data_IF_680814267845
#
_entry.id   IF_680814267845
#
_cell.length_a   1.000
_cell.length_b   1.000
_cell.length_c   1.000
_cell.angle_alpha   90.00
_cell.angle_beta   90.00
_cell.angle_gamma   90.00
#
_symmetry.space_group_name_H-M   'P 1'
#
loop_
_entity.id
_entity.type
_entity.pdbx_description
1 polymer ?
#
# COMPACT_ATOMS: atom_id res chain seq x y z
N UNK A 1 21.43 59.90 -11.48
CA UNK A 1 22.36 59.07 -10.44
C UNK A 1 23.06 58.04 -11.28
N UNK A 2 23.71 57.81 -12.44
CA UNK A 2 25.27 57.34 -12.25
C UNK A 2 25.21 56.16 -11.48
N UNK A 3 25.47 54.75 -12.13
CA UNK A 3 26.70 53.89 -12.16
C UNK A 3 26.34 52.31 -11.38
N UNK A 4 26.54 51.30 -12.27
CA UNK A 4 27.54 50.89 -12.27
C UNK A 4 27.01 49.56 -13.32
N UNK A 5 27.32 49.16 -14.86
CA UNK A 5 27.20 47.65 -14.97
C UNK A 5 28.84 47.10 -14.33
N UNK A 6 28.38 45.84 -14.10
CA UNK A 6 29.79 44.79 -14.36
C UNK A 6 28.92 43.47 -14.63
N UNK A 7 29.41 43.34 -16.13
CA UNK A 7 29.61 42.13 -17.03
C UNK A 7 30.69 41.58 -16.43
N UNK A 8 30.91 40.44 -16.65
CA UNK A 8 32.43 39.81 -16.41
C UNK A 8 32.33 38.64 -17.67
N UNK A 9 33.05 39.43 -18.70
CA UNK A 9 33.28 37.97 -19.65
C UNK A 9 34.41 36.98 -19.32
N UNK A 10 33.92 36.02 -19.36
CA UNK A 10 35.30 34.54 -19.54
C UNK A 10 35.64 34.75 -20.86
N UNK A 11 36.83 35.12 -20.37
CA UNK A 11 38.16 34.64 -21.71
C UNK A 11 38.10 33.52 -21.78
N UNK A 12 37.82 32.59 -23.04
CA UNK A 12 38.12 31.49 -23.28
C UNK A 12 39.73 31.66 -23.79
N UNK A 13 40.92 30.89 -23.46
CA UNK A 13 42.10 30.95 -23.75
C UNK A 13 42.02 29.41 -24.74
N UNK A 14 41.92 29.10 -26.15
CA UNK A 14 42.50 27.85 -26.65
C UNK A 14 44.20 27.83 -26.48
N UNK A 15 44.20 26.70 -26.52
CA UNK A 15 45.90 26.68 -26.55
C UNK A 15 46.35 25.20 -27.41
N UNK A 16 46.14 24.97 -28.04
CA UNK A 16 47.27 23.90 -29.46
C UNK A 16 47.33 22.28 -28.66
N UNK A 17 46.63 21.81 -29.56
CA UNK A 17 47.19 20.14 -30.35
C UNK A 17 48.49 20.25 -30.83
N UNK A 18 49.13 19.52 -29.71
CA UNK A 18 50.71 19.28 -30.31
C UNK A 18 50.45 17.46 -30.04
N UNK A 19 50.69 16.77 -31.03
CA UNK A 19 51.16 15.66 -31.73
C UNK A 19 51.25 14.30 -30.54
N UNK A 20 50.89 13.41 -31.24
CA UNK A 20 51.12 11.69 -31.23
C UNK A 20 52.57 11.78 -31.18
N UNK A 21 52.97 10.71 -29.79
CA UNK A 21 53.92 10.11 -29.82
C UNK A 21 53.41 9.10 -28.93
N UNK A 22 53.73 7.78 -29.61
CA UNK A 22 53.18 6.33 -28.52
C UNK A 22 54.86 6.30 -27.78
N UNK A 23 54.87 6.24 -26.87
CA UNK A 23 55.48 4.98 -25.67
C UNK A 23 54.75 4.19 -24.66
N UNK A 24 55.02 3.25 -25.17
CA UNK A 24 54.19 2.19 -23.77
C UNK A 24 55.00 2.36 -22.36
N UNK A 25 54.33 3.32 -21.53
CA UNK A 25 55.12 2.86 -19.88
C UNK A 25 54.01 2.06 -19.30
N UNK A 26 53.78 0.82 -18.72
CA UNK A 26 53.11 0.68 -18.20
C UNK A 26 52.62 1.43 -17.01
N UNK A 27 51.68 2.04 -16.95
CA UNK A 27 51.06 2.85 -15.40
C UNK A 27 50.66 1.75 -14.47
N UNK A 28 51.39 1.81 -13.51
CA UNK A 28 51.17 0.64 -12.30
C UNK A 28 50.00 1.47 -11.92
N UNK A 29 48.96 1.04 -11.90
CA UNK A 29 47.43 1.36 -11.59
C UNK A 29 48.12 1.58 -9.86
N UNK A 30 48.54 2.67 -8.97
CA UNK A 30 48.48 2.95 -7.44
C UNK A 30 47.17 3.05 -7.55
N UNK A 31 46.42 1.89 -6.80
CA UNK A 31 44.54 2.15 -5.97
C UNK A 31 44.81 3.75 -5.47
N UNK A 32 44.15 4.39 -6.20
CA UNK A 32 43.37 5.66 -5.18
C UNK A 32 43.07 5.59 -4.03
N UNK A 33 44.32 5.08 -2.65
CA UNK A 33 44.43 5.26 -1.45
C UNK A 33 43.64 6.65 -0.78
N UNK A 34 41.81 6.32 -1.25
CA UNK A 34 41.36 7.32 -0.41
C UNK A 34 41.29 7.57 1.03
N UNK A 35 42.36 7.76 1.81
CA UNK A 35 42.74 8.09 3.22
C UNK A 35 41.77 8.74 4.06
N UNK A 36 40.19 9.15 3.77
CA UNK A 36 39.07 9.59 4.67
C UNK A 36 37.98 8.86 4.01
N UNK A 37 38.10 7.76 3.99
CA UNK A 37 36.41 7.00 3.65
C UNK A 37 36.14 6.97 5.46
N UNK A 38 34.74 7.82 5.59
CA UNK A 38 34.27 7.76 6.77
C UNK A 38 33.57 6.05 7.16
N UNK A 39 33.22 5.61 5.89
CA UNK A 39 33.09 4.03 5.70
C UNK A 39 34.08 2.91 5.20
N UNK A 40 34.35 2.06 6.56
CA UNK A 40 34.99 1.00 5.81
C UNK A 40 33.94 -0.25 5.84
N UNK A 41 34.32 -1.26 4.69
CA UNK A 41 33.88 -2.23 4.37
C UNK A 41 34.80 -3.26 4.73
N UNK A 42 34.66 -4.51 6.13
CA UNK A 42 35.02 -5.18 6.52
C UNK A 42 34.49 -6.95 6.77
N UNK A 43 35.90 -7.68 7.26
CA UNK A 43 34.98 -9.31 6.71
C UNK A 43 35.01 -9.54 5.60
N UNK A 44 35.58 -9.20 5.10
CA UNK A 44 35.23 -9.82 3.32
C UNK A 44 34.12 -9.28 2.82
N UNK A 45 34.27 -8.08 2.96
CA UNK A 45 32.71 -7.44 1.93
C UNK A 45 31.32 -7.77 2.79
N UNK A 46 31.33 -8.48 4.23
CA UNK A 46 29.94 -8.58 5.35
C UNK A 46 29.89 -7.51 5.85
N UNK A 47 31.03 -6.97 6.68
CA UNK A 47 30.19 -5.70 7.68
C UNK A 47 30.65 -4.63 7.37
N UNK A 48 29.72 -3.12 7.34
CA UNK A 48 29.94 -1.96 7.25
C UNK A 48 30.52 -1.20 8.51
N UNK A 49 31.71 -0.44 8.84
CA UNK A 49 32.43 0.20 9.52
C UNK A 49 32.25 1.75 9.42
N UNK A 50 31.61 2.26 10.39
CA UNK A 50 31.73 3.79 10.75
C UNK A 50 33.08 3.69 11.32
N UNK A 51 33.62 5.41 11.12
CA UNK A 51 34.86 5.91 12.02
C UNK A 51 34.30 5.81 13.37
N UNK A 52 32.94 6.53 13.66
CA UNK A 52 32.34 7.25 14.97
C UNK A 52 30.91 7.40 14.77
N UNK A 53 29.87 8.17 15.49
CA UNK A 53 28.72 8.22 15.28
C UNK A 53 27.81 9.00 14.15
N UNK A 54 29.20 10.92 14.41
CA UNK A 54 29.11 11.29 13.33
C UNK A 54 29.54 11.34 11.97
N UNK A 55 30.27 9.77 11.58
CA UNK A 55 30.50 9.54 10.38
C UNK A 55 29.48 8.87 9.76
N UNK A 56 28.83 8.58 10.89
CA UNK A 56 27.25 7.28 10.94
C UNK A 56 26.14 8.08 10.21
N UNK A 57 25.82 9.13 10.97
CA UNK A 57 24.94 10.22 10.92
C UNK A 57 24.83 11.35 9.55
N UNK A 58 26.14 11.11 9.31
CA UNK A 58 26.39 12.03 8.01
C UNK A 58 26.44 11.01 6.71
N UNK A 59 26.79 9.97 6.73
CA UNK A 59 26.08 8.81 5.72
C UNK A 59 25.15 8.61 5.03
N UNK A 60 24.44 8.33 6.71
CA UNK A 60 23.12 8.24 6.61
C UNK A 60 21.95 9.05 5.90
N UNK A 61 22.22 10.47 6.13
CA UNK A 61 21.93 12.03 5.84
C UNK A 61 22.21 11.91 3.94
N UNK A 62 23.41 11.71 3.41
CA UNK A 62 23.65 11.53 2.67
C UNK A 62 23.61 10.48 1.51
N UNK A 63 23.45 9.38 1.81
CA UNK A 63 22.69 8.09 1.44
C UNK A 63 21.26 7.86 1.15
N UNK A 64 20.18 8.64 2.07
CA UNK A 64 19.38 8.65 2.39
C UNK A 64 18.52 9.88 1.44
N UNK A 65 19.43 10.72 1.13
CA UNK A 65 19.01 11.70 0.15
C UNK A 65 18.98 11.27 -1.67
N UNK A 66 20.22 10.46 -1.77
CA UNK A 66 20.30 10.49 -3.25
C UNK A 66 18.52 9.41 -3.64
N UNK A 67 18.59 9.41 -4.77
CA UNK A 67 17.93 8.05 -6.17
C UNK A 67 18.45 6.99 -5.51
N UNK A 68 17.44 6.33 -5.62
CA UNK A 68 17.24 4.60 -5.41
C UNK A 68 18.22 4.12 -6.36
N UNK A 69 18.68 4.64 -7.42
CA UNK A 69 19.79 3.99 -8.55
C UNK A 69 21.01 4.56 -8.09
N UNK A 70 21.33 5.93 -7.33
CA UNK A 70 22.40 6.28 -6.67
C UNK A 70 23.04 5.71 -5.36
N UNK A 71 21.68 5.36 -4.57
CA UNK A 71 21.98 4.51 -3.83
C UNK A 71 22.70 2.95 -3.69
N UNK A 72 21.87 2.36 -4.94
CA UNK A 72 22.37 0.63 -5.50
C UNK A 72 23.72 1.04 -6.26
N UNK A 73 24.10 2.02 -7.01
CA UNK A 73 25.23 2.77 -6.90
C UNK A 73 26.55 2.65 -6.42
N UNK A 74 26.68 3.31 -5.48
CA UNK A 74 26.84 3.92 -3.59
C UNK A 74 27.82 2.30 -3.21
N UNK A 75 26.11 1.36 -2.99
CA UNK A 75 26.61 0.13 -2.08
C UNK A 75 27.22 -0.53 -3.35
N UNK A 76 26.73 -0.70 -4.61
CA UNK A 76 27.99 -1.39 -5.23
C UNK A 76 29.12 -1.16 -5.56
N UNK A 77 29.44 0.44 -5.23
CA UNK A 77 31.25 0.69 -5.03
C UNK A 77 32.00 0.09 -3.88
N UNK A 78 31.17 0.11 -2.77
CA UNK A 78 31.57 -0.48 -1.53
C UNK A 78 31.83 -1.85 -2.12
N UNK A 79 31.06 -2.80 -2.65
CA UNK A 79 31.05 -4.02 -2.93
C UNK A 79 30.60 -5.24 -1.55
N UNK A 80 29.33 -4.39 -1.07
CA UNK A 80 28.74 -4.64 0.28
C UNK A 80 27.38 -4.85 -0.40
N UNK A 81 26.77 -6.10 -0.16
CA UNK A 81 25.57 -6.03 -0.11
C UNK A 81 24.51 -6.22 1.07
N UNK A 82 23.79 -4.70 1.41
CA UNK A 82 23.15 -4.33 2.41
C UNK A 82 21.94 -4.73 2.43
N UNK A 83 21.05 -5.24 3.52
CA UNK A 83 19.64 -5.00 3.18
C UNK A 83 18.70 -4.39 2.36
N UNK A 84 19.13 -3.52 1.90
CA UNK A 84 18.66 -2.67 0.67
C UNK A 84 18.79 -3.39 -0.63
N UNK A 85 19.50 -3.93 -0.74
CA UNK A 85 20.21 -4.65 -2.19
C UNK A 85 19.46 -5.89 -1.89
N UNK A 86 19.07 -6.31 -0.94
CA UNK A 86 18.39 -7.29 -1.04
C UNK A 86 16.56 -7.50 -1.08
N UNK A 87 16.19 -6.27 -0.72
CA UNK A 87 15.00 -5.83 -0.80
C UNK A 87 14.53 -5.80 -2.11
N UNK A 88 15.39 -4.75 -2.99
CA UNK A 88 14.92 -4.27 -4.50
C UNK A 88 15.30 -6.06 -5.38
N UNK A 89 16.12 -6.92 -5.14
CA UNK A 89 16.16 -8.40 -5.48
C UNK A 89 14.86 -9.33 -5.05
N UNK A 90 14.66 -8.31 -3.95
CA UNK A 90 13.22 -9.68 -3.29
C UNK A 90 12.17 -8.75 -4.41
N UNK A 91 11.91 -7.89 -4.09
CA UNK A 91 10.74 -6.94 -5.02
C UNK A 91 11.19 -7.69 -6.76
N UNK A 92 11.92 -7.15 -6.93
CA UNK A 92 12.29 -8.00 -8.84
C UNK A 92 11.96 -9.42 -8.56
N UNK A 93 12.16 -10.34 -8.42
CA UNK A 93 12.18 -11.42 -7.97
C UNK A 93 9.86 -11.52 -8.03
N UNK A 94 10.13 -11.19 -6.54
CA UNK A 94 8.41 -11.17 -6.45
C UNK A 94 7.10 -10.54 -7.51
N UNK A 95 8.09 -9.67 -8.50
CA UNK A 95 7.45 -9.07 -9.46
C UNK A 95 7.30 -10.30 -10.68
N UNK A 96 8.76 -10.70 -10.92
CA UNK A 96 8.94 -11.92 -11.82
C UNK A 96 7.89 -12.80 -11.46
N UNK A 97 7.63 -13.41 -10.36
CA UNK A 97 6.50 -14.42 -10.08
C UNK A 97 5.46 -14.18 -9.85
N UNK A 98 4.60 -13.13 -9.87
CA UNK A 98 3.57 -12.69 -10.41
C UNK A 98 3.20 -12.72 -11.75
N UNK A 99 4.58 -12.11 -12.60
CA UNK A 99 4.49 -12.62 -14.08
C UNK A 99 4.20 -13.34 -14.73
N UNK A 100 4.73 -14.71 -14.64
CA UNK A 100 5.05 -15.60 -14.70
C UNK A 100 4.22 -16.44 -14.64
N UNK A 101 3.66 -16.50 -13.41
CA UNK A 101 2.94 -17.97 -13.06
C UNK A 101 1.42 -17.95 -13.93
N UNK A 102 1.34 -18.62 -14.31
CA UNK A 102 0.05 -19.14 -15.19
C UNK A 102 -1.59 -19.22 -14.31
N UNK A 103 -1.13 -19.27 -13.13
CA UNK A 103 -2.62 -19.15 -12.49
C UNK A 103 -1.94 -19.64 -10.74
N UNK A 104 -3.10 -19.58 -9.90
CA UNK A 104 -2.82 -19.63 -8.78
C UNK A 104 -2.34 -20.76 -7.78
N UNK A 105 -2.31 -21.65 -8.21
CA UNK A 105 -1.78 -23.09 -8.07
C UNK A 105 -0.04 -23.00 -8.15
N UNK A 106 0.03 -23.02 -9.58
CA UNK A 106 1.84 -22.01 -9.80
C UNK A 106 2.21 -21.12 -8.86
N UNK A 107 1.55 -20.34 -9.09
CA UNK A 107 1.55 -18.67 -8.28
C UNK A 107 1.87 -19.44 -6.62
N UNK A 108 1.26 -19.94 -6.11
CA UNK A 108 1.78 -20.57 -4.28
C UNK A 108 2.63 -21.38 -4.20
N UNK A 109 3.20 -22.32 -4.88
CA UNK A 109 4.43 -22.92 -5.15
C UNK A 109 5.87 -22.32 -5.43
N UNK A 110 5.56 -21.58 -6.21
CA UNK A 110 6.69 -20.37 -6.34
C UNK A 110 6.59 -19.57 -5.35
N UNK A 111 6.33 -18.85 -4.65
CA UNK A 111 5.50 -17.63 -3.76
C UNK A 111 6.27 -18.40 -2.35
N UNK A 112 5.35 -19.71 -2.02
CA UNK A 112 6.23 -20.41 -0.84
C UNK A 112 7.85 -20.46 -0.55
N UNK A 113 8.35 -20.87 -1.67
CA UNK A 113 9.59 -20.52 -2.24
C UNK A 113 10.64 -19.30 -1.94
N UNK A 114 9.95 -18.46 -2.96
CA UNK A 114 10.30 -17.33 -2.15
C UNK A 114 10.43 -16.52 -0.72
N UNK A 115 8.97 -16.93 -0.03
CA UNK A 115 8.87 -16.67 1.00
C UNK A 115 10.11 -17.47 2.38
N UNK A 116 10.42 -18.48 2.02
CA UNK A 116 11.28 -19.62 2.36
C UNK A 116 12.72 -18.73 2.52
N UNK A 117 13.32 -18.35 1.46
CA UNK A 117 14.48 -17.42 0.67
C UNK A 117 14.84 -16.37 1.25
N UNK A 118 14.03 -15.50 1.41
CA UNK A 118 13.86 -14.01 2.12
C UNK A 118 12.89 -14.12 3.71
N UNK A 119 12.34 -14.49 4.15
CA UNK A 119 12.05 -14.94 5.78
C UNK A 119 12.27 -14.94 6.91
N UNK A 120 14.04 -14.97 6.58
CA UNK A 120 14.55 -14.99 7.94
C UNK A 120 14.94 -13.75 7.94
N UNK A 121 15.21 -12.81 6.68
CA UNK A 121 15.90 -11.68 7.05
C UNK A 121 14.96 -10.56 7.06
N UNK A 122 13.61 -10.96 6.13
CA UNK A 122 12.66 -9.99 5.73
C UNK A 122 11.50 -10.75 6.84
N UNK A 123 10.11 -9.63 6.63
CA UNK A 123 8.72 -10.53 7.54
C UNK A 123 7.88 -10.50 6.49
N UNK A 124 6.94 -11.25 6.40
CA UNK A 124 5.32 -11.09 5.97
C UNK A 124 4.61 -10.47 6.65
N UNK A 125 3.25 -10.28 6.07
CA UNK A 125 2.06 -9.28 6.20
C UNK A 125 1.38 -10.66 7.69
N UNK A 126 1.34 -10.99 8.24
CA UNK A 126 0.25 -11.56 9.16
C UNK A 126 -1.12 -11.55 9.33
N UNK A 127 -1.67 -10.49 8.88
CA UNK A 127 -2.78 -9.59 9.13
C UNK A 127 -3.79 -9.91 7.93
N UNK A 128 -2.70 -9.70 6.80
CA UNK A 128 -3.78 -9.43 5.41
C UNK A 128 -2.52 -10.24 4.79
N UNK A 129 -3.13 -11.79 4.17
CA UNK A 129 -2.47 -12.81 3.27
C UNK A 129 -2.63 -12.01 1.83
N UNK A 130 -3.01 -11.32 1.36
CA UNK A 130 -3.33 -10.76 0.04
C UNK A 130 -2.07 -9.64 -0.52
N UNK A 131 -1.68 -9.16 0.88
CA UNK A 131 0.05 -8.72 0.83
C UNK A 131 0.79 -9.24 1.12
N UNK A 132 1.25 -9.23 -0.72
CA UNK A 132 2.67 -10.30 -0.82
C UNK A 132 3.90 -9.85 -0.56
N UNK A 133 4.54 -9.03 -0.54
CA UNK A 133 5.39 -7.89 -0.32
C UNK A 133 6.16 -8.15 1.32
N UNK A 134 7.56 -8.93 1.03
CA UNK A 134 8.35 -8.68 1.83
C UNK A 134 8.39 -7.41 2.59
N UNK A 135 9.11 -7.48 3.91
CA UNK A 135 8.88 -6.08 4.69
C UNK A 135 10.66 -5.74 5.85
N UNK A 136 11.22 -5.60 5.84
CA UNK A 136 12.34 -5.02 6.56
C UNK A 136 11.67 -5.14 8.16
N UNK A 137 12.41 -5.66 8.72
CA UNK A 137 12.62 -6.21 10.39
C UNK A 137 12.81 -5.03 11.46
N UNK A 138 13.66 -4.06 9.83
CA UNK A 138 14.69 -3.07 11.16
C UNK A 138 13.41 -1.68 11.70
N UNK A 139 12.99 -0.97 12.79
CA UNK A 139 12.90 -0.39 13.38
C UNK A 139 12.93 1.08 13.03
N UNK A 140 14.41 1.30 13.23
CA UNK A 140 15.09 2.65 11.93
C UNK A 140 15.12 1.98 11.04
N UNK A 141 13.83 2.30 9.93
CA UNK A 141 14.09 1.88 8.43
C UNK A 141 15.60 2.13 7.43
N UNK A 142 15.47 3.97 7.42
CA UNK A 142 17.44 3.98 7.03
C UNK A 142 18.15 3.02 7.38
N UNK A 143 18.45 2.74 7.97
CA UNK A 143 19.34 2.10 8.51
C UNK A 143 19.70 0.75 7.59
N UNK A 144 18.60 0.06 6.35
CA UNK A 144 18.82 -0.81 5.88
C UNK A 144 19.54 -0.46 4.59
N UNK A 145 20.49 0.58 4.60
CA UNK A 145 21.63 0.73 3.58
C UNK A 145 22.75 0.27 4.23
N UNK A 146 22.62 0.53 5.66
CA UNK A 146 24.45 -0.27 5.78
C UNK A 146 24.35 -1.64 6.62
N UNK A 147 23.17 -1.89 6.85
CA UNK A 147 23.26 -3.07 8.03
C UNK A 147 23.57 -4.19 7.13
N UNK A 148 24.33 -5.73 7.79
CA UNK A 148 24.35 -6.80 6.93
C UNK A 148 22.99 -7.52 6.59
N UNK A 149 23.08 -8.78 6.64
CA UNK A 149 21.86 -10.20 5.94
C UNK A 149 21.39 -10.63 8.09
N UNK A 150 22.46 -10.00 8.87
CA UNK A 150 21.72 -10.25 10.12
C UNK A 150 21.33 -9.25 10.64
N UNK A 151 21.36 -7.89 10.37
CA UNK A 151 20.72 -6.66 10.64
C UNK A 151 22.00 -5.95 11.17
N UNK A 152 23.42 -5.99 11.24
CA UNK A 152 24.39 -5.42 11.99
C UNK A 152 25.06 -4.72 10.96
N UNK A 153 25.88 -3.52 11.56
CA UNK A 153 26.98 -2.96 11.50
C UNK A 153 27.71 -2.49 12.44
N UNK A 154 28.90 -1.82 12.40
CA UNK A 154 29.80 -1.45 13.53
C UNK A 154 30.15 0.64 13.58
N UNK A 155 30.02 1.10 14.66
CA UNK A 155 30.96 2.29 14.82
C UNK A 155 32.20 2.25 15.53
N UNK A 156 33.36 2.65 15.32
CA UNK A 156 34.31 2.35 15.58
C UNK A 156 34.63 0.44 16.36
N UNK A 157 34.79 0.19 17.10
CA UNK A 157 34.95 -1.25 17.86
C UNK A 157 33.78 -1.40 17.87
N UNK A 158 32.87 -0.92 18.46
CA UNK A 158 31.36 -1.38 18.62
C UNK A 158 30.52 -1.83 17.75
N UNK A 159 30.01 -3.34 17.71
CA UNK A 159 29.16 -3.54 16.82
C UNK A 159 27.60 -3.28 17.63
N UNK A 160 26.64 -2.87 16.44
CA UNK A 160 25.35 -2.12 16.41
C UNK A 160 24.64 -3.48 15.91
N UNK A 161 23.83 -4.18 16.75
CA UNK A 161 22.71 -4.95 16.15
C UNK A 161 21.68 -3.94 16.10
N UNK A 162 21.18 -3.85 15.04
CA UNK A 162 19.87 -2.87 15.05
C UNK A 162 18.63 -3.40 15.47
N UNK A 163 17.90 -2.39 16.01
CA UNK A 163 16.33 -2.83 16.28
C UNK A 163 15.70 -3.27 15.64
N UNK A 164 15.06 -4.16 15.91
CA UNK A 164 13.91 -5.45 14.95
C UNK A 164 12.73 -5.80 15.56
N UNK A 165 11.49 -5.26 14.79
CA UNK A 165 9.97 -5.76 15.01
C UNK A 165 10.62 -7.10 15.66
N UNK A 166 9.77 -7.78 16.36
CA UNK A 166 9.56 -9.44 16.06
C UNK A 166 8.78 -9.92 15.31
N UNK A 167 7.84 -9.05 15.11
CA UNK A 167 6.36 -9.61 14.26
C UNK A 167 5.89 -8.58 13.54
N UNK A 168 5.32 -8.76 12.53
CA UNK A 168 4.21 -7.54 11.73
C UNK A 168 3.47 -7.32 12.06
N UNK A 169 3.09 -7.84 13.37
CA UNK A 169 1.70 -7.20 14.09
C UNK A 169 2.43 -5.77 14.97
N UNK A 170 3.75 -6.60 15.54
CA UNK A 170 4.29 -5.45 16.29
C UNK A 170 4.08 -4.14 15.47
N UNK A 171 4.85 -4.20 14.22
CA UNK A 171 4.92 -2.83 13.81
C UNK A 171 3.74 -2.29 13.23
N UNK A 172 2.40 -2.98 12.78
CA UNK A 172 1.35 -2.31 12.76
C UNK A 172 0.72 -2.33 13.48
N UNK A 173 1.34 -2.47 15.36
CA UNK A 173 0.14 -2.37 16.22
C UNK A 173 0.16 -1.12 16.39
N UNK A 174 -1.15 -0.47 16.66
CA UNK A 174 -2.17 0.94 17.03
C UNK A 174 -2.76 0.65 18.08
N UNK A 175 -2.96 1.69 18.89
CA UNK A 175 -3.56 1.66 19.96
C UNK A 175 -5.36 1.81 19.63
N UNK A 176 -5.26 2.59 18.59
CA UNK A 176 -6.63 3.30 17.88
C UNK A 176 -7.37 2.38 17.30
N UNK A 177 -9.04 2.18 17.35
CA UNK A 177 -9.78 1.25 16.62
C UNK A 177 -10.17 2.27 15.15
N UNK A 178 -9.99 3.21 15.54
CA UNK A 178 -10.66 4.29 14.59
C UNK A 178 -10.20 4.55 13.69
N UNK A 179 -10.89 4.78 12.40
CA UNK A 179 -9.89 5.04 11.03
C UNK A 179 -10.91 6.20 10.46
N UNK A 180 -9.97 6.81 9.41
CA UNK A 180 -10.26 7.94 8.92
C UNK A 180 -11.36 7.89 7.90
N UNK A 181 -11.36 6.59 7.13
CA UNK A 181 -12.58 5.84 6.03
C UNK A 181 -12.04 4.66 6.36
N UNK A 182 -13.79 4.10 5.91
CA UNK A 182 -13.74 2.61 5.91
C UNK A 182 -14.39 2.09 5.03
N UNK A 183 -14.68 1.45 3.93
CA UNK A 183 -15.61 1.04 2.81
C UNK A 183 -15.62 -0.65 3.27
N UNK A 184 -16.47 -1.39 2.95
CA UNK A 184 -16.92 -2.76 3.08
C UNK A 184 -16.48 -2.92 1.53
N UNK A 185 -16.01 -4.50 1.67
CA UNK A 185 -15.87 -5.35 0.37
C UNK A 185 -16.55 -6.63 0.35
N UNK A 186 -16.41 -7.25 -0.47
CA UNK A 186 -17.48 -8.50 -0.53
C UNK A 186 -17.14 -9.85 0.35
N UNK A 187 -16.30 -9.60 0.94
CA UNK A 187 -16.11 -10.22 2.21
C UNK A 187 -17.41 -9.71 3.42
N UNK A 188 -17.70 -8.62 3.15
CA UNK A 188 -18.83 -8.46 4.07
C UNK A 188 -20.24 -8.91 3.83
N UNK A 189 -21.21 -9.52 4.80
CA UNK A 189 -22.21 -10.29 4.33
C UNK A 189 -23.27 -9.90 4.70
N UNK A 190 -24.57 -9.49 4.02
CA UNK A 190 -25.37 -8.45 3.70
C UNK A 190 -25.35 -7.41 4.11
N UNK A 191 -24.07 -6.77 4.72
CA UNK A 191 -23.75 -5.33 5.28
C UNK A 191 -23.10 -4.70 4.54
N UNK A 192 -23.53 -3.83 3.20
CA UNK A 192 -22.72 -2.93 2.67
C UNK A 192 -22.86 -1.48 3.30
N UNK A 193 -21.26 -0.58 4.03
CA UNK A 193 -21.28 0.35 4.30
C UNK A 193 -19.92 0.88 3.47
N UNK A 194 -19.97 2.56 3.79
CA UNK A 194 -19.06 3.65 3.57
C UNK A 194 -19.39 4.12 4.28
N UNK A 195 -18.16 4.77 5.29
CA UNK A 195 -17.61 5.31 6.42
C UNK A 195 -16.39 6.19 5.71
N UNK A 196 -17.08 7.53 5.13
CA UNK A 196 -16.52 8.62 4.69
C UNK A 196 -15.50 9.59 6.32
N UNK A 197 -14.86 11.12 5.68
CA UNK A 197 -14.05 12.07 7.16
C UNK A 197 -15.43 12.33 7.32
N UNK A 198 -16.55 12.69 6.74
CA UNK A 198 -17.80 13.40 7.53
C UNK A 198 -19.18 13.15 7.20
N UNK A 199 -19.12 11.83 6.40
CA UNK A 199 -20.42 11.50 5.67
C UNK A 199 -20.54 9.75 6.12
N UNK A 200 -21.47 8.86 6.00
CA UNK A 200 -21.63 8.13 6.02
C UNK A 200 -23.02 6.89 5.05
N UNK A 201 -23.03 6.00 4.85
CA UNK A 201 -23.99 5.33 4.35
C UNK A 201 -24.06 3.82 4.40
N UNK A 202 -25.13 2.94 4.73
CA UNK A 202 -24.93 1.76 4.83
C UNK A 202 -26.67 1.35 4.25
N UNK A 203 -26.46 0.02 3.83
CA UNK A 203 -27.40 -1.34 3.16
C UNK A 203 -26.85 -2.47 3.95
N UNK A 204 -28.33 -2.38 5.05
CA UNK A 204 -27.78 -3.80 5.77
C UNK A 204 -29.34 -4.92 5.63
N UNK A 205 -29.33 -5.96 5.06
CA UNK A 205 -30.40 -7.10 4.55
C UNK A 205 -30.22 -7.86 5.86
N UNK A 206 -31.54 -8.45 6.03
CA UNK A 206 -31.43 -9.28 6.93
C UNK A 206 -33.31 -10.16 6.06
N UNK A 207 -33.62 -11.11 6.51
CA UNK A 207 -34.69 -12.00 6.48
C UNK A 207 -35.46 -12.72 7.20
N UNK A 208 -37.19 -12.39 6.98
CA UNK A 208 -37.54 -13.41 7.94
C UNK A 208 -39.00 -14.09 7.59
N UNK A 209 -39.52 -15.33 7.82
CA UNK A 209 -40.27 -16.14 7.13
C UNK A 209 -40.08 -15.72 5.30
N UNK A 210 -39.05 -15.51 4.48
CA UNK A 210 -38.78 -15.35 3.33
C UNK A 210 -38.93 -13.89 3.13
N UNK A 211 -39.32 -12.85 3.78
CA UNK A 211 -39.26 -11.00 3.26
C UNK A 211 -37.82 -10.86 3.84
N UNK A 212 -37.58 -10.14 2.91
CA UNK A 212 -36.33 -9.47 3.05
C UNK A 212 -36.14 -8.38 3.53
N UNK A 213 -35.90 -7.53 4.38
CA UNK A 213 -36.09 -6.56 4.72
C UNK A 213 -34.63 -5.69 4.90
N UNK A 214 -34.81 -4.33 4.34
CA UNK A 214 -33.79 -3.35 4.50
C UNK A 214 -33.62 -2.42 5.13
N UNK A 215 -32.48 -2.02 5.50
CA UNK A 215 -32.56 -0.80 6.80
C UNK A 215 -31.38 -0.08 6.19
N UNK A 216 -31.76 0.98 5.08
CA UNK A 216 -31.06 2.27 4.99
C UNK A 216 -30.69 3.24 5.36
N UNK A 217 -28.94 3.79 5.87
CA UNK A 217 -28.45 4.48 7.08
C UNK A 217 -27.85 5.46 5.98
N UNK A 218 -27.71 7.05 7.18
CA UNK A 218 -27.35 7.58 6.34
C UNK A 218 -26.67 8.97 7.72
N UNK A 219 -25.35 9.09 8.33
CA UNK A 219 -24.73 9.74 8.96
C UNK A 219 -24.33 11.02 8.21
N UNK A 220 -23.54 12.19 9.17
CA UNK A 220 -22.68 13.30 9.06
C UNK A 220 -22.47 13.76 10.57
N UNK A 221 -21.20 14.06 10.01
CA UNK A 221 -20.56 14.23 11.05
C UNK A 221 -20.01 15.99 12.04
N UNK A 222 -20.92 16.29 13.00
CA UNK A 222 -20.99 17.53 13.61
C UNK A 222 -19.81 17.79 14.22
N UNK A 223 -20.37 18.71 15.28
CA UNK A 223 -19.15 19.00 16.14
C UNK A 223 -19.33 18.47 17.30
N UNK A 224 -20.08 17.91 17.97
CA UNK A 224 -20.39 16.67 18.94
C UNK A 224 -20.68 14.86 18.31
N UNK A 225 -19.95 14.88 16.80
CA UNK A 225 -20.14 13.53 16.71
C UNK A 225 -20.75 13.26 15.43
N UNK A 226 -21.06 11.75 15.02
CA UNK A 226 -22.30 11.42 14.01
C UNK A 226 -23.80 11.46 14.46
N UNK A 227 -24.43 12.47 13.41
CA UNK A 227 -26.11 11.89 13.62
C UNK A 227 -26.34 12.04 12.40
N UNK A 228 -27.89 11.04 12.42
CA UNK A 228 -28.34 11.05 11.34
C UNK A 228 -28.66 12.38 9.95
N UNK A 229 -28.79 12.30 9.12
CA UNK A 229 -29.53 13.59 8.18
C UNK A 229 -30.31 12.95 7.04
N UNK A 230 -31.03 13.96 6.11
CA UNK A 230 -31.47 13.29 5.27
C UNK A 230 -30.76 13.17 3.68
N UNK A 231 -30.79 12.37 2.73
CA UNK A 231 -30.03 11.82 1.64
C UNK A 231 -30.82 11.32 0.84
N UNK A 232 -30.42 11.37 -0.26
CA UNK A 232 -30.47 10.10 -1.89
C UNK A 232 -29.69 9.05 -1.14
N UNK A 233 -30.18 8.06 -1.35
CA UNK A 233 -29.43 7.17 -1.34
C UNK A 233 -29.38 5.80 -3.02
N UNK A 234 -28.12 5.43 -3.21
CA UNK A 234 -28.26 4.74 -5.01
C UNK A 234 -27.85 3.41 -4.43
N UNK A 235 -28.60 2.47 -5.24
CA UNK A 235 -27.77 0.86 -4.69
C UNK A 235 -27.43 0.60 -6.19
N UNK A 236 -26.72 -0.36 -6.46
CA UNK A 236 -26.99 -1.61 -7.12
C UNK A 236 -27.44 -2.68 -6.81
N UNK A 237 -27.79 -3.67 -7.46
CA UNK A 237 -28.55 -5.35 -6.58
C UNK A 237 -28.40 -6.44 -7.68
N UNK A 238 -27.66 -7.31 -7.47
CA UNK A 238 -27.73 -8.49 -8.52
C UNK A 238 -27.94 -9.51 -7.56
N UNK A 239 -29.21 -10.20 -7.10
CA UNK A 239 -29.61 -11.29 -6.54
C UNK A 239 -29.80 -12.64 -7.65
N UNK A 240 -30.10 -13.42 -7.13
CA UNK A 240 -30.66 -15.05 -7.49
C UNK A 240 -31.37 -15.20 -6.05
N UNK A 241 -32.47 -16.18 -7.16
CA UNK A 241 -33.61 -16.51 -5.93
C UNK A 241 -34.48 -15.19 -5.18
N UNK A 242 -34.20 -13.96 -6.10
CA UNK A 242 -34.88 -12.71 -5.22
C UNK A 242 -36.03 -12.09 -6.65
N UNK A 243 -36.98 -11.33 -5.51
CA UNK A 243 -38.25 -10.81 -6.22
C UNK A 243 -38.38 -9.54 -5.29
N UNK A 244 -37.84 -8.47 -5.99
CA UNK A 244 -37.70 -6.83 -5.87
C UNK A 244 -39.24 -6.41 -5.17
N UNK A 245 -39.62 -5.91 -4.18
CA UNK A 245 -40.19 -4.88 -3.75
C UNK A 245 -40.35 -3.38 -4.19
N UNK A 246 -41.08 -3.83 -4.99
CA UNK A 246 -41.43 -2.26 -6.09
C UNK A 246 -42.34 -1.20 -5.49
N UNK A 247 -41.81 -0.17 -5.18
CA UNK A 247 -42.63 0.58 -4.72
C UNK A 247 -43.84 1.27 -6.12
N UNK A 248 -44.56 2.33 -5.30
CA UNK A 248 -45.50 2.81 -6.28
C UNK A 248 -45.06 3.44 -7.58
N UNK A 249 -45.43 3.14 -8.28
CA UNK A 249 -44.78 3.57 -10.04
C UNK A 249 -46.43 4.05 -10.59
N UNK A 250 -46.27 5.16 -11.08
CA UNK A 250 -47.78 5.59 -11.72
C UNK A 250 -49.31 5.11 -11.77
N UNK A 251 -49.35 5.10 -10.49
CA UNK A 251 -50.33 4.46 -9.49
C UNK A 251 -50.73 2.95 -9.57
N UNK A 252 -49.52 2.31 -10.02
CA UNK A 252 -49.35 0.94 -9.53
C UNK A 252 -48.20 0.58 -8.71
N UNK A 253 -48.57 -0.17 -7.67
CA UNK A 253 -47.90 -1.09 -6.75
C UNK A 253 -48.36 -0.48 -5.05
N UNK A 254 -47.50 -1.37 -4.64
CA UNK A 254 -46.47 -1.72 -4.58
C UNK A 254 -46.34 -3.32 -4.44
N UNK A 255 -45.70 -3.69 -5.32
CA UNK A 255 -45.37 -5.32 -5.81
C UNK A 255 -44.44 -5.85 -6.11
N UNK A 256 -44.43 -7.42 -5.88
CA UNK A 256 -43.47 -7.92 -6.15
C UNK A 256 -42.73 -8.51 -7.57
N UNK A 257 -41.50 -8.26 -8.04
CA UNK A 257 -41.28 -7.77 -9.41
C UNK A 257 -39.89 -8.89 -9.52
N UNK A 258 -39.80 -9.95 -10.70
CA UNK A 258 -39.02 -10.80 -10.95
C UNK A 258 -37.46 -10.43 -10.75
N UNK A 259 -36.34 -10.58 -9.78
CA UNK A 259 -35.33 -9.83 -10.08
C UNK A 259 -34.34 -11.15 -10.35
N UNK A 260 -35.15 -12.20 -10.34
CA UNK A 260 -33.94 -13.57 -10.48
C UNK A 260 -32.85 -13.56 -11.04
N UNK A 261 -31.55 -12.91 -10.50
CA UNK A 261 -29.98 -12.98 -11.19
C UNK A 261 -30.03 -11.71 -12.21
N UNK A 262 -31.33 -10.59 -11.93
CA UNK A 262 -31.28 -9.36 -12.94
C UNK A 262 -30.88 -8.62 -12.08
N UNK A 263 -29.22 -7.65 -12.72
CA UNK A 263 -28.64 -6.86 -12.46
C UNK A 263 -29.76 -6.00 -12.48
N UNK A 264 -30.08 -4.21 -11.56
CA UNK A 264 -30.78 -3.36 -11.30
C UNK A 264 -30.40 -2.33 -10.32
N UNK A 265 -30.70 -0.77 -10.58
CA UNK A 265 -30.91 0.10 -9.51
C UNK A 265 -31.64 0.37 -8.94
N UNK A 266 -31.24 0.99 -7.66
CA UNK A 266 -32.29 1.61 -7.04
C UNK A 266 -31.51 2.76 -6.74
N UNK A 267 -32.61 3.92 -6.42
CA UNK A 267 -32.43 5.48 -7.18
C UNK A 267 -33.52 6.03 -6.08
N UNK A 268 -33.18 6.42 -4.88
CA UNK A 268 -34.32 7.01 -3.53
C UNK A 268 -34.63 8.30 -4.21
N UNK A 269 -35.68 8.53 -3.93
CA UNK A 269 -36.05 10.17 -3.18
C UNK A 269 -35.29 10.59 -1.84
N UNK A 270 -34.80 11.74 -1.97
CA UNK A 270 -34.23 12.15 -0.65
C UNK A 270 -35.36 11.69 0.81
N UNK A 271 -34.49 10.74 1.57
CA UNK A 271 -35.06 10.14 2.53
C UNK A 271 -34.14 10.54 3.95
N UNK A 272 -34.76 10.48 5.12
CA UNK A 272 -33.99 10.39 6.38
C UNK A 272 -32.78 9.75 6.61
N UNK A 273 -32.28 9.59 7.45
CA UNK A 273 -30.86 8.60 7.71
C UNK A 273 -30.85 7.33 8.48
N UNK A 274 -32.22 6.93 8.59
CA UNK A 274 -32.87 5.73 8.65
C UNK A 274 -33.91 5.40 8.61
N UNK A 275 -33.89 4.20 7.27
CA UNK A 275 -35.09 4.10 6.23
C UNK A 275 -35.18 2.63 6.43
N UNK A 276 -36.32 1.66 6.66
CA UNK A 276 -36.60 0.43 7.14
C UNK A 276 -37.63 0.09 5.78
N UNK A 277 -37.57 -0.70 4.60
CA UNK A 277 -37.96 -1.55 4.03
C UNK A 277 -38.25 -2.99 3.71
N UNK A 278 -39.30 -3.30 3.26
CA UNK A 278 -39.61 -4.31 2.58
C UNK A 278 -38.68 -4.01 2.10
N UNK A 279 -37.85 -5.16 1.58
CA UNK A 279 -36.95 -5.22 -0.16
C UNK A 279 -37.28 -5.72 -0.78
N UNK A 280 -37.98 -7.08 -0.61
CA UNK A 280 -38.35 -8.23 -1.48
C UNK A 280 -38.31 -8.98 -0.53
N UNK A 281 -38.56 -10.57 -1.79
CA UNK A 281 -39.07 -11.64 -1.20
C UNK A 281 -38.15 -12.99 -1.60
N UNK A 282 -37.76 -13.55 -1.01
CA UNK A 282 -36.74 -14.95 -1.38
C UNK A 282 -37.94 -15.63 -2.72
N UNK A 283 -37.44 -16.42 -3.68
CA UNK A 283 -37.88 -17.15 -4.54
C UNK A 283 -37.59 -18.98 -4.44
N UNK A 284 -36.37 -18.53 -4.09
CA UNK A 284 -35.90 -20.39 -3.51
C UNK A 284 -35.32 -20.35 -1.79
N UNK A 285 -35.12 -21.22 -1.77
CA UNK A 285 -34.38 -21.79 -0.29
C UNK A 285 -32.65 -20.96 0.31
N UNK A 286 -32.03 -20.56 -0.91
CA UNK A 286 -31.25 -19.25 -0.48
C UNK A 286 -31.74 -18.34 -1.64
N UNK A 287 -31.12 -16.95 -0.99
CA UNK A 287 -30.91 -15.49 -2.27
C UNK A 287 -29.77 -15.14 -1.96
N UNK A 288 -29.07 -15.55 -3.31
CA UNK A 288 -27.21 -14.79 -3.07
C UNK A 288 -27.25 -14.26 -4.05
N UNK A 289 -25.82 -12.78 -4.11
CA UNK A 289 -25.70 -12.34 -4.48
C UNK A 289 -24.81 -11.22 -4.03
N UNK A 290 -24.78 -9.71 -4.67
CA UNK A 290 -24.15 -8.88 -3.99
C UNK A 290 -24.62 -7.63 -4.22
N UNK A 291 -24.56 -6.87 -3.72
CA UNK A 291 -25.34 -5.16 -3.29
C UNK A 291 -24.05 -3.85 -3.05
N UNK A 292 -24.11 -3.14 -3.86
CA UNK A 292 -23.15 -1.80 -3.66
C UNK A 292 -24.47 -1.22 -3.19
N UNK A 293 -23.71 0.41 -2.47
CA UNK A 293 -24.48 1.65 -1.71
C UNK A 293 -23.25 2.30 -1.63
N UNK A 294 -24.14 3.71 -1.82
CA UNK A 294 -23.74 4.92 -2.15
C UNK A 294 -24.80 6.02 -1.98
N UNK A 295 -24.25 7.23 -1.51
CA UNK A 295 -25.58 8.27 -1.36
C UNK A 295 -24.99 9.65 -2.33
N UNK A 296 -25.67 10.51 -1.91
CA UNK A 296 -25.52 12.26 -2.32
C UNK A 296 -23.87 12.81 -1.86
N UNK A 297 -24.09 12.23 -0.26
CA UNK A 297 -22.72 12.55 0.35
C UNK A 297 -21.19 11.56 0.45
N UNK A 298 -21.86 10.51 -0.24
CA UNK A 298 -20.60 9.25 -0.43
C UNK A 298 -20.44 9.22 -1.90
N UNK A 299 -19.47 9.60 -2.98
CA UNK A 299 -19.86 9.46 -4.10
C UNK A 299 -19.15 8.07 -4.88
N UNK A 300 -19.61 8.15 -5.95
CA UNK A 300 -19.64 6.17 -6.56
C UNK A 300 -18.55 5.04 -6.23
N UNK A 301 -17.53 5.95 -6.57
CA UNK A 301 -16.46 5.32 -6.49
C UNK A 301 -15.85 5.24 -4.92
N UNK A 302 -16.65 5.88 -4.09
CA UNK A 302 -16.31 5.18 -2.27
C UNK A 302 -17.16 4.47 -2.53
N UNK A 303 -18.61 3.96 -3.15
CA UNK A 303 -19.74 3.07 -2.60
C UNK A 303 -18.73 1.53 -1.98
N UNK A 304 -19.78 1.34 -0.81
CA UNK A 304 -19.73 0.15 -0.04
C UNK A 304 -20.30 -1.01 -0.52
N UNK A 305 -19.36 -2.39 -0.75
CA UNK A 305 -19.91 -3.55 -1.04
C UNK A 305 -20.42 -4.52 -0.29
N UNK A 306 -20.65 -5.82 -0.10
CA UNK A 306 -21.65 -6.88 0.35
C UNK A 306 -21.98 -7.90 -0.36
N UNK A 307 -21.66 -8.87 -0.10
CA UNK A 307 -22.02 -10.41 -0.76
C UNK A 307 -23.34 -10.64 0.07
N UNK A 308 -24.23 -11.18 -0.19
CA UNK A 308 -25.66 -11.09 0.07
C UNK A 308 -25.87 -12.92 -0.07
N UNK A 309 -26.10 -13.33 1.54
CA UNK A 309 -26.51 -14.68 1.85
C UNK A 309 -27.76 -14.52 3.22
N UNK A 310 -28.98 -14.72 2.30
CA UNK A 310 -30.28 -14.67 2.88
C UNK A 310 -31.11 -16.32 2.90
#
# INVERSE_FOLDING_TARGET
>A
MKKLFSTLTLTVCLGAFISCTNDEQEVNMVKPTNANSEIEVINDGTMIKFKDVESYENALLKVSAMSTSEQVSFLNSLSFKSQMILMQEADGELDKICNQAADKAEFDVLYEKYKHKYGDVFMFNTIDATDLSPYSRLVYVANEYFVNMKGEFMIGDSLVVDKVYTDFKERQQQFTVSTRSSVSDLSSINEAYSRQKDRKVGLYLSVSSGIIHANFTSQKKGVFGWSRYSTTYHAKVNLRGFEFAQGELLGYGPVYVNKDGIPFAIDTKEMGGNVTKVFGRKLAQECTGTIEIWSRGVPYDQRGFATVRL
#
